data_IF_685991942311
#
_entry.id   IF_685991942311
#
_cell.length_a   1.000
_cell.length_b   1.000
_cell.length_c   1.000
_cell.angle_alpha   90.00
_cell.angle_beta   90.00
_cell.angle_gamma   90.00
#
_symmetry.space_group_name_H-M   'P 1'
#
loop_
_entity.id
_entity.type
_entity.pdbx_description
1 polymer ?
#
# COMPACT_ATOMS: atom_id res chain seq x y z
N UNK A 1 20.23 -11.05 -0.83
CA UNK A 1 20.63 -9.75 -0.11
C UNK A 1 19.07 -8.99 -0.87
N UNK A 2 18.53 -8.09 0.36
CA UNK A 2 16.67 -7.83 0.29
C UNK A 2 17.58 -6.40 -0.56
N UNK A 3 16.34 -5.77 -1.17
CA UNK A 3 16.10 -4.73 -1.55
C UNK A 3 16.45 -3.48 -0.95
N UNK A 4 16.33 -3.86 0.52
CA UNK A 4 16.77 -2.52 1.37
C UNK A 4 18.35 -2.44 1.52
N UNK A 5 19.04 -3.70 1.34
CA UNK A 5 20.21 -3.77 1.35
C UNK A 5 21.18 -3.26 0.14
N UNK A 6 20.26 -3.46 -1.30
CA UNK A 6 20.23 -3.08 -2.69
C UNK A 6 20.91 -1.53 -2.51
N UNK A 7 19.94 -0.55 -1.69
CA UNK A 7 19.88 0.67 -1.53
C UNK A 7 20.31 0.97 -0.65
N UNK A 8 20.91 0.37 0.71
CA UNK A 8 21.74 1.17 1.68
C UNK A 8 21.02 1.67 2.66
N UNK A 9 19.52 0.94 2.47
CA UNK A 9 18.83 1.81 3.59
C UNK A 9 18.95 1.11 5.22
N UNK A 10 18.96 2.60 5.84
CA UNK A 10 19.57 3.40 7.30
C UNK A 10 18.10 3.04 8.25
N UNK A 11 17.80 2.21 8.77
CA UNK A 11 16.43 2.44 9.50
C UNK A 11 16.54 3.64 10.70
N UNK A 12 17.91 3.97 11.20
CA UNK A 12 17.56 5.15 11.89
C UNK A 12 18.14 6.31 11.29
N UNK A 13 18.08 6.40 10.12
CA UNK A 13 18.03 7.88 9.06
C UNK A 13 16.89 8.21 8.49
N UNK A 14 16.35 6.92 7.45
CA UNK A 14 16.00 6.74 6.65
C UNK A 14 14.28 6.34 7.09
N UNK A 15 12.79 6.53 6.01
CA UNK A 15 12.03 6.29 5.97
C UNK A 15 11.55 5.64 4.90
N UNK A 16 10.73 4.47 5.25
CA UNK A 16 10.33 3.85 4.38
C UNK A 16 8.66 3.83 4.67
N UNK A 17 8.17 4.15 3.14
CA UNK A 17 6.70 4.37 3.22
C UNK A 17 5.61 3.21 2.11
N UNK A 18 4.97 2.54 2.93
CA UNK A 18 4.34 1.42 2.01
C UNK A 18 2.57 2.02 1.13
N UNK A 19 2.82 1.55 0.19
CA UNK A 19 1.68 1.58 -0.63
C UNK A 19 0.15 0.73 0.30
N UNK A 20 0.85 0.03 0.85
CA UNK A 20 -0.24 -1.02 1.34
C UNK A 20 -0.14 -2.58 1.09
N UNK A 21 -1.36 -3.38 1.35
CA UNK A 21 -1.15 -4.51 0.56
C UNK A 21 0.18 -5.64 0.96
N UNK A 22 0.20 -5.42 2.39
CA UNK A 22 1.43 -6.45 3.29
C UNK A 22 1.39 -7.97 3.60
N UNK A 23 -0.13 -7.97 3.43
CA UNK A 23 -0.47 -9.64 3.85
C UNK A 23 -1.56 -9.89 2.61
N UNK A 24 -1.85 -11.31 2.52
CA UNK A 24 -2.11 -12.40 1.61
C UNK A 24 -1.14 -12.92 0.38
N UNK A 25 -2.00 -13.62 -0.34
CA UNK A 25 -0.55 -14.25 -1.38
C UNK A 25 0.60 -14.41 -1.32
N UNK A 26 1.43 -13.79 -0.20
CA UNK A 26 3.12 -14.39 -0.03
C UNK A 26 3.17 -15.41 1.28
N UNK A 27 3.78 -15.95 1.46
CA UNK A 27 4.16 -16.93 2.89
C UNK A 27 4.48 -15.77 3.81
N UNK A 28 5.14 -14.52 3.75
CA UNK A 28 5.66 -13.79 5.26
C UNK A 28 5.12 -13.19 5.37
N UNK A 29 3.41 -13.05 5.59
CA UNK A 29 2.46 -12.42 5.72
C UNK A 29 2.48 -11.40 7.21
N UNK A 30 2.38 -12.15 8.48
CA UNK A 30 2.65 -11.89 9.81
C UNK A 30 4.18 -10.83 9.89
N UNK A 31 5.36 -11.37 9.46
CA UNK A 31 6.55 -10.66 9.20
C UNK A 31 6.22 -9.39 8.67
N UNK A 32 5.51 -9.31 7.24
CA UNK A 32 5.19 -8.17 6.49
C UNK A 32 4.67 -7.18 7.73
N UNK A 33 3.43 -7.83 8.44
CA UNK A 33 2.61 -7.18 9.49
C UNK A 33 3.19 -6.52 10.32
N UNK A 34 4.31 -6.87 10.77
CA UNK A 34 5.13 -6.64 11.73
C UNK A 34 6.27 -5.60 11.60
N UNK A 35 6.53 -5.06 10.61
CA UNK A 35 6.98 -3.61 9.95
C UNK A 35 5.98 -2.50 10.30
N UNK A 36 4.80 -2.83 10.45
CA UNK A 36 3.93 -1.80 11.74
C UNK A 36 4.68 -1.32 12.70
N UNK A 37 5.17 -2.33 13.60
CA UNK A 37 5.93 -1.86 14.65
C UNK A 37 6.85 -0.77 14.45
N UNK A 38 7.53 -0.85 13.38
CA UNK A 38 9.31 -0.45 13.05
C UNK A 38 8.80 1.33 13.05
N UNK A 39 9.43 2.25 13.46
CA UNK A 39 9.56 3.41 14.18
C UNK A 39 9.77 4.22 12.67
N UNK A 40 10.96 3.38 11.69
CA UNK A 40 10.94 3.65 10.00
C UNK A 40 10.71 3.57 9.38
N UNK A 41 8.76 2.47 9.47
CA UNK A 41 7.81 2.66 8.61
C UNK A 41 6.75 3.50 8.83
N UNK A 42 6.27 3.35 7.80
CA UNK A 42 4.65 3.67 7.33
C UNK A 42 3.60 3.15 6.57
N UNK A 43 3.12 2.67 6.36
CA UNK A 43 2.22 2.61 5.29
C UNK A 43 0.47 2.76 5.12
N UNK A 44 0.00 3.24 3.94
CA UNK A 44 -1.38 2.90 3.66
C UNK A 44 -2.09 1.83 4.20
N UNK A 45 -3.39 2.05 3.89
CA UNK A 45 -3.87 0.77 4.28
C UNK A 45 -4.08 0.54 2.94
N UNK A 46 -4.16 -1.01 2.53
CA UNK A 46 -4.35 -2.01 1.58
C UNK A 46 -5.79 -2.04 1.52
N UNK A 47 -5.85 -2.86 0.09
CA UNK A 47 -7.75 -3.06 0.34
C UNK A 47 -7.46 -4.97 1.06
N UNK A 48 -6.25 -5.83 0.80
CA UNK A 48 -6.00 -6.33 2.00
C UNK A 48 -6.36 -6.61 3.13
N UNK A 49 -5.64 -5.52 3.76
CA UNK A 49 -5.78 -5.07 5.10
C UNK A 49 -7.48 -4.81 5.67
N UNK A 50 -7.89 -4.13 4.59
CA UNK A 50 -9.52 -3.96 5.17
C UNK A 50 -10.14 -5.04 5.13
N UNK A 51 -9.90 -6.41 3.96
CA UNK A 51 -10.36 -7.22 4.09
C UNK A 51 -10.11 -8.52 5.05
N UNK A 52 -8.78 -8.07 5.68
CA UNK A 52 -8.84 -8.98 6.82
C UNK A 52 -9.47 -8.25 8.15
N UNK A 53 -9.07 -7.06 8.19
CA UNK A 53 -10.30 -5.77 9.28
C UNK A 53 -11.77 -6.29 9.36
N UNK A 54 -12.18 -6.93 8.02
CA UNK A 54 -13.63 -7.44 8.13
C UNK A 54 -13.93 -8.43 8.48
N UNK A 55 -12.98 -9.89 8.03
CA UNK A 55 -12.81 -11.32 8.33
C UNK A 55 -12.76 -11.56 9.59
N UNK A 56 -11.78 -10.70 10.50
CA UNK A 56 -12.19 -11.05 11.59
C UNK A 56 -12.92 -10.26 12.28
N UNK A 57 -13.91 -8.97 11.84
CA UNK A 57 -14.97 -8.72 12.39
C UNK A 57 -16.29 -9.70 13.00
N UNK A 58 -16.70 -9.34 14.44
CA UNK A 58 -17.95 -10.63 14.41
C UNK A 58 -19.05 -10.30 13.34
N UNK A 59 -18.73 -9.27 12.80
CA UNK A 59 -20.38 -9.03 11.74
C UNK A 59 -19.62 -9.03 10.31
N UNK A 60 -18.52 -9.15 10.01
CA UNK A 60 -18.01 -9.41 8.59
C UNK A 60 -17.88 -10.43 7.99
N UNK A 61 -17.23 -10.96 6.90
CA UNK A 61 -17.39 -11.79 6.25
C UNK A 61 -16.05 -12.80 6.11
N UNK A 62 -15.67 -13.50 6.65
CA UNK A 62 -14.41 -14.30 6.50
C UNK A 62 -14.43 -14.90 5.12
N UNK A 63 -15.60 -15.16 4.60
CA UNK A 63 -15.15 -15.46 3.25
C UNK A 63 -15.03 -14.84 2.31
N UNK A 64 -15.29 -13.40 2.78
CA UNK A 64 -14.64 -12.72 1.60
C UNK A 64 -12.93 -12.50 1.54
N UNK A 65 -12.84 -12.74 2.69
CA UNK A 65 -11.03 -11.91 2.87
C UNK A 65 -10.66 -13.58 2.23
N UNK A 66 -10.86 -14.80 2.53
CA UNK A 66 -10.46 -16.40 2.31
C UNK A 66 -10.57 -16.10 0.93
N UNK A 67 -11.33 -15.83 -0.08
CA UNK A 67 -11.62 -16.20 -1.60
C UNK A 67 -10.31 -15.08 -2.26
N UNK A 68 -10.07 -13.82 -1.11
CA UNK A 68 -9.01 -12.94 -1.56
C UNK A 68 -7.39 -13.41 -1.35
N UNK A 69 -7.29 -14.39 -0.79
CA UNK A 69 -5.85 -14.87 -0.10
C UNK A 69 -5.85 -15.19 1.65
N UNK A 70 -6.83 -14.28 2.43
CA UNK A 70 -6.84 -14.41 3.83
C UNK A 70 -6.30 -15.83 4.75
N UNK A 71 -6.46 -16.80 3.75
CA UNK A 71 -6.28 -18.39 4.35
C UNK A 71 -5.02 -18.51 5.39
N UNK A 72 -3.88 -17.81 4.85
CA UNK A 72 -2.83 -17.93 5.47
C UNK A 72 -2.86 -18.17 7.22
N UNK A 73 -3.91 -17.29 7.47
CA UNK A 73 -4.25 -16.52 9.40
C UNK A 73 -4.54 -17.82 9.67
N UNK A 74 -5.48 -18.61 9.05
CA UNK A 74 -5.74 -19.74 9.39
C UNK A 74 -4.78 -21.12 9.45
N UNK A 75 -3.75 -20.89 9.25
CA UNK A 75 -2.72 -22.45 9.27
C UNK A 75 -1.77 -22.04 9.72
N UNK A 76 -2.08 -20.23 10.41
CA UNK A 76 -0.75 -20.08 12.13
C UNK A 76 -1.03 -21.25 13.38
N UNK A 77 0.35 -21.61 13.62
CA UNK A 77 0.40 -21.92 14.59
C UNK A 77 -0.34 -20.81 16.18
N UNK A 78 -0.08 -21.15 17.09
CA UNK A 78 -0.68 -20.48 18.54
C UNK A 78 0.00 -19.26 18.56
N UNK A 79 1.17 -18.96 18.46
CA UNK A 79 1.79 -18.00 18.93
C UNK A 79 1.65 -17.03 17.97
N UNK A 80 2.01 -17.24 16.50
CA UNK A 80 1.95 -16.48 15.31
C UNK A 80 0.48 -15.92 14.91
N UNK A 81 -0.46 -16.76 15.78
CA UNK A 81 -2.05 -15.95 15.60
C UNK A 81 -1.83 -15.25 16.42
N UNK A 82 -1.44 -15.14 17.99
CA UNK A 82 -1.53 -14.23 19.03
C UNK A 82 -0.74 -13.00 18.16
N UNK A 83 0.47 -13.08 17.39
CA UNK A 83 1.18 -11.71 17.54
C UNK A 83 0.23 -11.42 16.03
N UNK A 84 -0.48 -12.06 15.05
CA UNK A 84 -1.17 -11.32 14.23
C UNK A 84 -2.51 -10.57 14.44
N UNK A 85 -2.70 -11.27 15.21
CA UNK A 85 -4.05 -10.22 16.19
C UNK A 85 -3.51 -9.20 17.46
N UNK A 86 -2.20 -9.39 17.85
CA UNK A 86 -1.60 -8.22 18.33
C UNK A 86 -1.82 -7.29 17.41
N UNK A 87 -1.21 -7.23 16.28
CA UNK A 87 -0.73 -6.14 14.91
C UNK A 87 -2.38 -5.39 14.47
N UNK A 88 -3.69 -5.97 14.77
CA UNK A 88 -4.94 -5.92 13.92
C UNK A 88 -4.95 -4.06 14.34
N UNK A 89 -4.76 -3.88 15.82
CA UNK A 89 -4.94 -2.44 16.28
C UNK A 89 -4.30 -1.28 15.55
N UNK A 90 -2.92 -1.90 14.65
CA UNK A 90 -1.72 -1.38 13.99
C UNK A 90 -2.77 -1.18 12.75
N UNK A 91 -2.99 -2.23 11.47
CA UNK A 91 -3.72 -1.98 10.82
C UNK A 91 -4.61 -1.29 10.48
N UNK A 92 -5.79 -1.60 11.51
CA UNK A 92 -6.97 -0.21 11.92
C UNK A 92 -6.02 1.57 11.92
N UNK A 93 -4.79 1.64 12.41
CA UNK A 93 -4.65 2.86 12.71
C UNK A 93 -4.19 3.18 11.19
N UNK A 94 -4.10 2.31 10.13
CA UNK A 94 -3.49 2.73 8.97
C UNK A 94 -4.71 4.14 7.92
N UNK A 95 -3.74 4.97 7.39
CA UNK A 95 -4.44 6.25 7.32
C UNK A 95 -4.73 5.80 5.44
N UNK A 96 -5.71 6.01 5.25
CA UNK A 96 -6.29 5.50 3.41
C UNK A 96 -5.56 6.47 2.88
N UNK A 97 -4.43 7.86 2.75
CA UNK A 97 -3.66 8.36 2.59
C UNK A 97 -2.64 9.32 3.22
N UNK A 98 -1.48 9.53 2.76
CA UNK A 98 -0.18 9.88 3.45
C UNK A 98 0.19 11.49 2.39
N UNK A 99 0.35 11.86 2.97
CA UNK A 99 0.87 13.10 2.74
C UNK A 99 2.30 13.01 2.91
N UNK A 100 2.90 13.53 2.13
CA UNK A 100 4.71 13.48 2.17
C UNK A 100 5.40 15.06 1.99
N UNK A 101 5.57 15.77 2.38
CA UNK A 101 5.86 16.97 2.16
C UNK A 101 7.59 16.79 2.27
N UNK A 102 8.44 16.83 1.40
CA UNK A 102 9.83 17.01 0.91
C UNK A 102 10.16 18.56 1.08
N UNK A 103 11.25 18.61 0.86
CA UNK A 103 12.16 19.92 0.77
C UNK A 103 11.31 20.98 -0.19
N UNK A 104 11.46 20.49 -1.26
CA UNK A 104 11.11 20.77 -2.88
C UNK A 104 9.13 19.82 -3.40
N UNK A 105 8.61 18.96 -2.72
CA UNK A 105 7.80 18.50 -3.50
C UNK A 105 6.71 18.13 -2.15
N UNK A 106 5.21 18.31 -2.61
CA UNK A 106 4.51 17.02 -2.34
C UNK A 106 3.82 16.09 -2.49
N UNK A 107 4.08 15.42 -2.09
CA UNK A 107 3.90 13.25 -2.85
C UNK A 107 2.75 13.08 -1.65
N UNK A 108 1.71 12.57 -2.67
CA UNK A 108 0.43 12.13 -2.13
C UNK A 108 0.75 10.48 -2.63
N UNK A 109 0.59 9.46 -1.28
CA UNK A 109 0.94 8.12 -1.42
C UNK A 109 -1.06 7.63 -0.92
N UNK A 110 -1.08 6.59 -1.83
CA UNK A 110 -2.72 6.11 -1.36
C UNK A 110 -2.82 4.38 -2.18
N UNK A 111 -3.55 4.07 -2.05
CA UNK A 111 -3.04 2.26 -1.97
C UNK A 111 -3.67 1.78 -3.50
N UNK A 112 -4.82 2.79 -3.93
CA UNK A 112 -4.85 2.09 -5.52
C UNK A 112 -5.14 3.84 -6.43
N UNK A 113 -6.03 4.53 -5.68
CA UNK A 113 -6.51 5.77 -6.66
C UNK A 113 -6.09 6.75 -5.60
N UNK A 114 -6.26 8.34 -6.49
CA UNK A 114 -7.07 9.49 -5.81
C UNK A 114 -8.00 9.77 -6.54
N UNK A 115 -9.47 9.96 -6.23
CA UNK A 115 -10.51 10.03 -7.20
C UNK A 115 -10.80 10.80 -7.49
N UNK A 116 -10.41 12.15 -7.72
CA UNK A 116 -10.29 13.65 -8.21
C UNK A 116 -9.37 13.88 -8.91
N UNK A 117 -9.88 15.11 -9.52
CA UNK A 117 -8.94 15.77 -10.32
C UNK A 117 -7.90 17.24 -9.63
N UNK A 118 -8.46 17.51 -8.30
CA UNK A 118 -7.77 17.90 -7.17
C UNK A 118 -7.68 17.45 -5.86
N UNK A 119 -6.17 17.15 -5.33
CA UNK A 119 -5.84 16.84 -4.34
C UNK A 119 -5.95 18.10 -3.12
N UNK A 120 -6.56 18.17 -2.13
CA UNK A 120 -6.45 18.73 -0.89
C UNK A 120 -6.30 17.93 0.14
N UNK A 121 -5.99 18.14 1.06
CA UNK A 121 -5.43 17.35 2.74
C UNK A 121 -6.86 17.64 3.06
N UNK A 122 -6.90 16.03 3.48
CA UNK A 122 -8.28 16.12 4.18
C UNK A 122 -9.61 16.04 3.63
N UNK A 123 -9.69 15.87 2.82
CA UNK A 123 -10.76 16.20 1.58
C UNK A 123 -11.59 14.81 1.70
N UNK A 124 -12.63 14.57 1.56
CA UNK A 124 -13.14 13.18 1.96
C UNK A 124 -13.36 12.91 0.86
N UNK A 125 -12.70 11.61 0.22
CA UNK A 125 -12.74 10.64 -1.21
C UNK A 125 -13.61 9.82 -1.14
N UNK A 126 -14.40 8.96 -1.94
CA UNK A 126 -15.02 7.92 -1.95
C UNK A 126 -13.93 6.47 -1.68
N UNK A 127 -14.14 5.96 -0.22
CA UNK A 127 -13.01 4.99 0.25
C UNK A 127 -13.24 3.95 -0.88
N UNK A 128 -14.23 3.40 -1.54
CA UNK A 128 -14.15 2.41 -2.33
C UNK A 128 -12.93 2.53 -3.57
N UNK A 129 -13.08 3.62 -4.02
CA UNK A 129 -11.79 3.66 -4.93
C UNK A 129 -10.12 4.23 -4.55
N UNK A 130 -10.33 4.58 -3.43
CA UNK A 130 -9.17 4.97 -2.64
C UNK A 130 -8.55 3.39 -2.55
N UNK A 131 -9.06 2.55 -1.97
CA UNK A 131 -9.24 1.30 -1.98
C UNK A 131 -9.04 0.04 -3.22
N UNK A 132 -10.02 0.45 -4.06
CA UNK A 132 -10.09 -0.58 -5.64
C UNK A 132 -10.13 0.08 -6.71
N UNK A 133 -10.09 0.96 -7.22
CA UNK A 133 -10.37 1.86 -8.35
C UNK A 133 -9.21 1.68 -9.42
N UNK A 134 -9.15 1.32 -10.55
CA UNK A 134 -8.58 0.57 -11.46
C UNK A 134 -9.01 1.56 -12.38
N UNK A 135 -9.51 2.42 -12.97
CA UNK A 135 -9.96 3.00 -14.22
C UNK A 135 -9.23 4.05 -14.65
N UNK A 136 -8.91 4.65 -13.79
CA UNK A 136 -7.61 5.44 -14.05
C UNK A 136 -6.21 5.31 -14.37
N UNK A 137 -6.13 4.14 -14.05
CA UNK A 137 -4.75 3.57 -14.31
C UNK A 137 -5.13 2.64 -15.98
N UNK A 138 -6.24 2.10 -16.32
CA UNK A 138 -6.82 1.59 -17.51
C UNK A 138 -6.76 2.33 -18.29
N UNK A 139 -7.56 4.02 -18.26
CA UNK A 139 -7.35 5.37 -19.03
C UNK A 139 -5.87 5.20 -19.69
N UNK A 140 -5.30 5.98 -18.38
CA UNK A 140 -3.60 6.74 -18.72
C UNK A 140 -3.32 5.57 -19.50
N UNK A 141 -3.41 4.19 -19.68
CA UNK A 141 -2.95 3.09 -20.89
C UNK A 141 -3.37 3.81 -21.72
N UNK A 142 -4.80 3.60 -22.22
CA UNK A 142 -5.14 4.52 -23.66
C UNK A 142 -4.72 5.80 -23.85
N UNK A 143 -3.92 6.58 -23.08
CA UNK A 143 -3.20 7.67 -22.67
C UNK A 143 -4.69 8.49 -23.37
N UNK A 144 -5.13 8.31 -22.10
CA UNK A 144 -6.60 9.12 -21.94
C UNK A 144 -6.65 9.61 -19.92
N UNK A 145 -6.48 10.96 -19.85
CA UNK A 145 -6.18 11.25 -18.64
C UNK A 145 -5.92 12.73 -18.42
N UNK A 146 -4.76 13.18 -17.05
CA UNK A 146 -4.46 14.43 -16.88
C UNK A 146 -3.71 13.85 -15.77
N UNK A 147 -2.71 15.29 -15.32
CA UNK A 147 -2.48 15.46 -14.03
C UNK A 147 -3.89 15.99 -12.65
N UNK A 148 -3.49 14.99 -11.90
CA UNK A 148 -4.31 15.71 -10.59
C UNK A 148 -3.45 16.90 -9.77
N UNK A 149 -4.09 17.63 -9.82
CA UNK A 149 -3.74 19.48 -9.14
C UNK A 149 -3.71 19.09 -8.22
N UNK A 150 -3.24 19.84 -6.78
CA UNK A 150 -2.74 19.99 -5.74
C UNK A 150 -1.72 19.59 -4.58
N UNK A 151 -0.84 18.37 -5.65
CA UNK A 151 -0.11 17.98 -5.36
C UNK A 151 1.43 17.37 -6.39
N UNK A 152 2.74 17.18 -6.31
CA UNK A 152 3.77 17.05 -7.32
C UNK A 152 3.70 15.72 -7.80
N UNK A 153 3.48 14.60 -6.89
CA UNK A 153 3.02 13.61 -7.44
C UNK A 153 2.43 12.63 -6.47
N UNK A 154 1.62 11.35 -7.25
CA UNK A 154 0.99 10.49 -6.82
C UNK A 154 1.20 8.95 -7.02
N UNK A 155 1.60 8.45 -5.78
CA UNK A 155 2.04 7.02 -5.75
C UNK A 155 1.47 6.10 -5.32
N UNK A 156 0.95 4.89 -6.17
CA UNK A 156 -0.12 3.79 -5.73
C UNK A 156 0.50 2.68 -6.38
N UNK A 157 -0.02 2.05 -5.80
CA UNK A 157 -0.01 0.06 -5.78
C UNK A 157 -1.03 -0.60 -6.60
N UNK A 158 -1.62 -1.71 -5.82
CA UNK A 158 -2.38 -2.50 -6.35
C UNK A 158 -3.34 -2.96 -7.72
N UNK A 159 -2.52 -2.60 -8.82
CA UNK A 159 -2.75 -2.45 -10.16
C UNK A 159 -1.14 -2.81 -10.25
N UNK A 160 -1.08 -4.50 -10.51
CA UNK A 160 0.33 -4.79 -10.99
C UNK A 160 0.63 -4.56 -12.53
N UNK A 161 1.72 -4.27 -12.67
CA UNK A 161 2.18 -3.60 -14.31
C UNK A 161 3.75 -3.99 -14.07
N UNK A 162 3.96 -4.43 -15.35
CA UNK A 162 5.35 -5.16 -15.40
C UNK A 162 6.68 -4.31 -15.37
N UNK A 163 6.39 -3.35 -15.28
CA UNK A 163 7.56 -2.32 -14.97
C UNK A 163 6.84 -1.09 -14.72
N UNK A 164 7.31 -0.27 -13.46
CA UNK A 164 6.52 0.90 -12.85
C UNK A 164 6.58 2.07 -13.59
N UNK A 165 4.96 2.33 -13.73
CA UNK A 165 4.85 3.37 -14.79
C UNK A 165 4.05 4.43 -14.47
N UNK A 166 4.40 5.56 -15.33
CA UNK A 166 4.40 7.32 -14.53
C UNK A 166 3.44 7.55 -15.74
N UNK A 167 2.41 8.27 -15.75
CA UNK A 167 1.08 8.74 -16.29
C UNK A 167 1.46 10.29 -15.49
N UNK A 168 1.67 10.99 -16.44
CA UNK A 168 1.45 12.72 -15.75
C UNK A 168 2.36 12.53 -14.50
N UNK A 169 1.77 13.11 -13.42
CA UNK A 169 2.16 12.83 -12.30
C UNK A 169 1.65 11.90 -11.45
N UNK A 170 1.34 10.76 -11.69
CA UNK A 170 0.94 9.34 -11.02
C UNK A 170 2.03 8.16 -11.75
N UNK A 171 2.50 8.03 -10.22
CA UNK A 171 3.21 6.65 -10.42
C UNK A 171 2.88 5.43 -9.85
N UNK A 172 2.61 3.86 -10.91
CA UNK A 172 2.24 3.29 -10.26
C UNK A 172 3.31 2.38 -9.60
N UNK A 173 3.54 1.70 -8.51
CA UNK A 173 4.88 0.73 -8.50
C UNK A 173 4.39 -0.34 -7.64
N UNK A 174 3.53 -0.98 -7.84
CA UNK A 174 3.28 -2.48 -8.01
C UNK A 174 3.34 -3.53 -8.95
N UNK A 175 4.88 -4.16 -8.89
CA UNK A 175 5.74 -4.37 -10.12
C UNK A 175 5.40 -6.45 -9.94
N UNK A 176 4.15 -6.57 -9.16
CA UNK A 176 3.74 -7.93 -8.52
C UNK A 176 4.94 -8.83 -7.92
N UNK A 177 5.24 -8.16 -6.81
CA UNK A 177 6.39 -8.92 -6.25
C UNK A 177 6.03 -10.08 -5.94
N UNK A 178 5.08 -10.35 -5.31
CA UNK A 178 4.46 -12.05 -5.11
C UNK A 178 4.55 -12.89 -6.36
N UNK A 179 3.93 -12.61 -7.45
CA UNK A 179 4.32 -13.05 -8.60
C UNK A 179 5.59 -13.41 -9.29
N UNK A 180 6.19 -12.31 -9.50
CA UNK A 180 7.46 -12.60 -10.27
C UNK A 180 8.71 -12.54 -9.37
N UNK A 181 8.82 -11.93 -8.02
CA UNK A 181 10.02 -11.75 -7.17
C UNK A 181 10.41 -10.31 -7.35
N UNK A 182 9.46 -9.62 -8.42
CA UNK A 182 10.55 -8.10 -8.11
C UNK A 182 9.45 -6.83 -7.53
N UNK A 183 10.05 -6.57 -6.17
CA UNK A 183 9.55 -5.45 -5.56
C UNK A 183 10.08 -4.35 -6.23
N UNK A 184 9.55 -3.30 -6.11
CA UNK A 184 9.91 -2.01 -6.60
C UNK A 184 10.40 -0.96 -5.35
N UNK A 185 11.33 -0.72 -5.08
CA UNK A 185 11.37 0.53 -4.06
C UNK A 185 11.79 1.89 -5.08
N UNK A 186 11.38 3.07 -4.75
CA UNK A 186 11.08 4.58 -5.66
C UNK A 186 11.97 5.74 -4.23
N UNK A 187 13.13 6.04 -4.38
CA UNK A 187 13.85 6.98 -3.54
C UNK A 187 12.89 8.45 -3.90
N UNK A 188 12.49 8.94 -3.02
CA UNK A 188 12.00 10.35 -3.37
C UNK A 188 12.36 11.11 -2.70
N UNK A 189 13.25 11.01 -1.35
CA UNK A 189 13.95 11.92 -1.20
C UNK A 189 15.23 11.25 -0.38
N UNK A 190 16.27 12.55 -0.35
CA UNK A 190 18.18 12.13 -0.54
C UNK A 190 18.84 12.18 -1.73
N UNK A 191 20.22 11.88 -1.33
CA UNK A 191 21.10 11.75 -2.15
C UNK A 191 21.89 10.81 -2.44
#
# INVERSE_FOLDING_TARGET
MNELDRVGFNPECDLLISVGDLIDRGPENVECLELLQMPWFRAVMGNHEDLMLEGISPTGSVTNWLINGGGWFYSLDTDKKALAMSLVERVRQLPYIIELKTTSETIVIAHADYPDGEYQFGKQVPFFTVMWGRERISESIDGIGGEIAGADRFIFGHSPVNMPKTFWNQHYIDTGAVYCGKLTLMQVQGA
#
